data_IF_897083039176
#
_entry.id   IF_897083039176
#
_cell.length_a   1.000
_cell.length_b   1.000
_cell.length_c   1.000
_cell.angle_alpha   90.00
_cell.angle_beta   90.00
_cell.angle_gamma   90.00
#
_symmetry.space_group_name_H-M   'P 1'
#
loop_
_entity.id
_entity.type
_entity.pdbx_description
1 polymer ?
#
# COMPACT_ATOMS: atom_id res chain seq x y z
N UNK A 1 -13.83 -36.96 -3.19
CA UNK A 1 -13.37 -36.05 -2.75
C UNK A 1 -11.91 -35.41 -3.10
N UNK A 2 -11.68 -35.49 -4.13
CA UNK A 2 -10.68 -34.82 -5.29
C UNK A 2 -10.89 -33.47 -5.69
N UNK A 3 -12.43 -33.69 -5.85
CA UNK A 3 -13.02 -32.45 -6.89
C UNK A 3 -12.92 -30.92 -5.98
N UNK A 4 -13.40 -31.37 -4.37
CA UNK A 4 -13.73 -30.41 -3.77
C UNK A 4 -11.96 -29.18 -3.37
N UNK A 5 -11.39 -30.51 -3.31
CA UNK A 5 -9.32 -29.43 -3.41
C UNK A 5 -9.31 -28.67 -3.91
N UNK A 6 -9.42 -29.54 -5.67
CA UNK A 6 -8.99 -28.37 -6.65
C UNK A 6 -10.18 -27.41 -6.88
N UNK A 7 -11.52 -27.01 -6.80
CA UNK A 7 -12.25 -25.49 -6.68
C UNK A 7 -11.61 -24.40 -5.78
N UNK A 8 -10.96 -25.22 -4.37
CA UNK A 8 -10.43 -24.21 -2.99
C UNK A 8 -8.59 -23.66 -3.68
N UNK A 9 -7.93 -24.54 -4.12
CA UNK A 9 -6.90 -24.28 -5.37
C UNK A 9 -6.78 -23.23 -6.03
N UNK A 10 -8.01 -23.32 -6.87
CA UNK A 10 -8.11 -22.24 -7.98
C UNK A 10 -8.86 -20.91 -7.75
N UNK A 11 -9.44 -20.66 -6.26
CA UNK A 11 -9.95 -19.66 -6.14
C UNK A 11 -8.53 -18.59 -5.31
N UNK A 12 -7.60 -19.17 -4.81
CA UNK A 12 -6.45 -18.95 -4.01
C UNK A 12 -5.26 -18.14 -5.63
N UNK A 13 -5.24 -19.17 -6.46
CA UNK A 13 -4.75 -18.46 -7.82
C UNK A 13 -5.56 -17.35 -8.33
N UNK A 14 -6.84 -17.12 -8.40
CA UNK A 14 -7.32 -16.19 -9.26
C UNK A 14 -7.45 -15.13 -8.14
N UNK A 15 -7.54 -15.09 -7.36
CA UNK A 15 -7.34 -14.52 -6.31
C UNK A 15 -6.01 -13.60 -6.69
N UNK A 16 -4.90 -14.14 -6.58
CA UNK A 16 -3.73 -13.56 -6.81
C UNK A 16 -3.11 -12.57 -8.23
N UNK A 17 -3.70 -13.49 -9.34
CA UNK A 17 -3.85 -12.53 -10.83
C UNK A 17 -4.74 -11.16 -10.60
N UNK A 18 -6.10 -11.27 -9.50
CA UNK A 18 -6.66 -10.45 -9.51
C UNK A 18 -6.12 -9.13 -9.14
N UNK A 19 -5.05 -9.80 -7.75
CA UNK A 19 -4.41 -8.55 -7.28
C UNK A 19 -2.66 -8.15 -7.39
N UNK A 20 -2.38 -9.09 -8.97
CA UNK A 20 -1.66 -7.96 -9.40
C UNK A 20 -2.21 -7.86 -10.88
N UNK A 21 -3.85 -8.02 -11.31
CA UNK A 21 -4.02 -7.20 -12.21
C UNK A 21 -4.83 -5.97 -11.97
N UNK A 22 -5.38 -5.84 -10.54
CA UNK A 22 -5.57 -4.70 -9.69
C UNK A 22 -3.96 -3.54 -9.22
N UNK A 23 -3.29 -4.22 -8.91
CA UNK A 23 -1.93 -3.23 -9.02
C UNK A 23 -1.32 -3.08 -10.31
N UNK A 24 -1.11 -3.41 -10.93
CA UNK A 24 -0.88 -3.19 -12.62
C UNK A 24 -1.91 -1.66 -13.17
N UNK A 25 -3.05 -2.07 -12.73
CA UNK A 25 -4.26 -1.29 -12.78
C UNK A 25 -3.62 0.26 -12.07
N UNK A 26 -4.16 0.22 -11.04
CA UNK A 26 -3.68 1.79 -9.93
C UNK A 26 -2.18 2.24 -10.50
N UNK A 27 -1.35 1.43 -10.86
CA UNK A 27 0.32 2.20 -11.21
C UNK A 27 0.10 2.72 -12.32
N UNK A 28 -0.80 2.28 -13.59
CA UNK A 28 -1.19 2.72 -15.18
C UNK A 28 -1.75 3.61 -15.10
N UNK A 29 -3.21 3.70 -14.49
CA UNK A 29 -4.14 4.73 -14.18
C UNK A 29 -3.37 5.89 -14.05
N UNK A 30 -4.03 6.81 -14.70
CA UNK A 30 -3.46 8.25 -14.52
C UNK A 30 -4.61 8.80 -13.70
N UNK A 31 -5.77 8.41 -13.74
CA UNK A 31 -6.98 9.46 -13.19
C UNK A 31 -7.25 8.49 -11.98
N UNK A 32 -6.91 7.77 -11.43
CA UNK A 32 -6.63 7.44 -9.94
C UNK A 32 -6.03 8.20 -9.07
N UNK A 33 -6.28 9.07 -8.20
CA UNK A 33 -5.68 9.81 -7.55
C UNK A 33 -4.96 11.09 -8.40
N UNK A 34 -5.48 11.29 -9.03
CA UNK A 34 -4.62 12.04 -9.96
C UNK A 34 -4.03 13.30 -9.51
N UNK A 35 -4.90 13.77 -8.67
CA UNK A 35 -4.61 15.32 -7.75
C UNK A 35 -3.25 15.15 -7.21
N UNK A 36 -3.26 13.75 -6.00
CA UNK A 36 -2.44 13.80 -5.21
C UNK A 36 -1.32 13.11 -5.96
N UNK A 37 -1.43 12.51 -6.82
CA UNK A 37 -0.08 11.97 -8.01
C UNK A 37 0.85 13.37 -8.28
N UNK A 38 -0.01 14.14 -8.98
CA UNK A 38 0.35 15.64 -9.68
C UNK A 38 1.07 16.34 -8.34
N UNK A 39 0.40 16.36 -7.10
CA UNK A 39 1.28 17.05 -6.09
C UNK A 39 2.41 16.93 -5.92
N UNK A 40 2.45 15.27 -4.88
CA UNK A 40 3.56 14.54 -4.48
C UNK A 40 4.79 15.14 -6.03
N UNK A 41 4.05 14.83 -7.38
CA UNK A 41 5.55 15.08 -8.23
C UNK A 41 6.05 16.37 -8.73
N UNK A 42 5.81 17.48 -8.03
CA UNK A 42 5.88 18.84 -8.16
C UNK A 42 6.74 18.62 -7.41
N UNK A 43 8.04 19.09 -7.82
CA UNK A 43 9.75 19.30 -7.18
C UNK A 43 9.61 21.18 -6.89
N UNK A 44 9.05 21.84 -6.89
CA UNK A 44 8.53 23.18 -7.21
C UNK A 44 8.36 23.79 -5.60
N UNK A 45 7.82 22.42 -4.56
CA UNK A 45 7.97 23.17 -3.30
C UNK A 45 9.42 23.45 -2.47
N UNK A 46 9.47 23.94 -1.38
CA UNK A 46 10.79 24.63 -0.54
C UNK A 46 11.14 23.22 0.31
N UNK A 47 12.05 23.16 0.82
CA UNK A 47 12.36 22.23 2.19
C UNK A 47 11.83 22.52 2.83
N UNK A 48 11.25 21.46 4.02
CA UNK A 48 11.44 20.31 4.22
C UNK A 48 10.65 19.75 2.56
N UNK A 49 9.33 20.16 2.30
CA UNK A 49 8.31 19.41 1.94
C UNK A 49 8.68 18.54 0.53
N UNK A 50 9.54 18.98 0.02
CA UNK A 50 10.24 17.97 -1.21
C UNK A 50 11.48 17.03 -0.67
N UNK A 51 11.62 17.16 0.46
CA UNK A 51 12.55 15.66 0.45
C UNK A 51 11.08 14.90 0.96
N UNK A 52 9.89 15.05 2.16
CA UNK A 52 9.51 13.86 1.99
C UNK A 52 8.63 13.66 1.23
N UNK A 53 8.40 14.37 -0.23
CA UNK A 53 8.14 13.95 -1.21
C UNK A 53 8.74 12.71 -2.23
N UNK A 54 9.89 12.83 -1.72
CA UNK A 54 10.80 12.34 -2.46
C UNK A 54 10.71 10.98 -2.00
N UNK A 55 11.05 10.45 -0.37
CA UNK A 55 11.05 9.65 0.11
C UNK A 55 9.49 8.83 0.08
N UNK A 56 8.96 9.63 -0.32
CA UNK A 56 7.30 8.32 -0.34
C UNK A 56 7.02 7.79 -1.31
N UNK A 57 7.66 8.87 -2.65
CA UNK A 57 7.87 7.95 -3.74
C UNK A 57 8.63 6.83 -4.37
N UNK A 58 9.71 7.30 -3.77
CA UNK A 58 10.91 5.72 -3.75
C UNK A 58 10.24 4.57 -3.06
N UNK A 59 9.32 5.28 -1.61
CA UNK A 59 8.92 3.61 -0.80
C UNK A 59 7.49 3.41 -1.42
N UNK A 60 7.06 4.31 -2.02
CA UNK A 60 5.69 3.21 -3.20
C UNK A 60 6.09 2.59 -4.04
N UNK A 61 7.46 3.27 -5.06
CA UNK A 61 7.90 2.58 -6.06
C UNK A 61 8.42 0.94 -5.61
N UNK A 62 9.16 1.06 -4.41
CA UNK A 62 9.71 -0.11 -3.84
C UNK A 62 8.37 -1.14 -3.22
N UNK A 63 7.56 -0.46 -2.89
CA UNK A 63 6.36 -1.41 -2.12
C UNK A 63 6.11 -2.27 -3.33
N UNK A 64 5.43 -0.94 -4.52
CA UNK A 64 4.81 -1.95 -5.55
C UNK A 64 5.32 -2.92 -6.22
N UNK A 65 6.76 -3.06 -6.56
CA UNK A 65 7.90 -3.91 -6.88
C UNK A 65 7.77 -4.87 -6.36
N UNK A 66 7.71 -5.12 -4.86
CA UNK A 66 7.82 -5.98 -4.01
C UNK A 66 6.44 -7.31 -4.18
N UNK A 67 5.14 -5.98 -4.20
CA UNK A 67 3.68 -6.60 -4.58
C UNK A 67 3.42 -8.03 -5.32
N UNK A 68 3.75 -7.53 -6.33
CA UNK A 68 4.01 -7.80 -7.89
C UNK A 68 4.96 -9.14 -7.62
N UNK A 69 6.43 -8.57 -7.54
CA UNK A 69 6.66 -10.17 -7.32
C UNK A 69 7.05 -11.24 -6.30
N UNK A 70 5.90 -10.54 -5.12
CA UNK A 70 5.40 -11.29 -3.94
C UNK A 70 3.51 -12.17 -4.99
N UNK A 71 3.18 -11.75 -5.54
CA UNK A 71 1.91 -12.19 -6.19
C UNK A 71 2.57 -13.22 -7.53
N UNK A 72 3.39 -12.55 -7.80
CA UNK A 72 3.89 -13.47 -9.06
C UNK A 72 4.27 -14.94 -8.28
N UNK A 73 5.37 -14.87 -7.27
CA UNK A 73 5.89 -16.44 -6.68
C UNK A 73 4.71 -16.72 -5.95
N UNK A 74 3.61 -16.46 -5.17
CA UNK A 74 2.65 -16.93 -5.21
C UNK A 74 1.70 -17.82 -6.36
N UNK A 75 1.91 -16.98 -7.21
CA UNK A 75 0.71 -18.16 -8.56
C UNK A 75 1.92 -18.95 -8.90
N UNK A 76 2.83 -18.72 -8.86
CA UNK A 76 4.12 -20.02 -9.21
C UNK A 76 4.13 -21.41 -8.25
N UNK A 77 3.84 -20.63 -7.01
CA UNK A 77 3.41 -21.66 -5.71
C UNK A 77 2.27 -22.43 -5.91
N UNK A 78 1.16 -21.94 -6.12
CA UNK A 78 -0.13 -22.29 -6.80
C UNK A 78 -0.31 -23.46 -7.93
N UNK A 79 0.58 -22.86 -8.57
CA UNK A 79 1.04 -24.32 -9.88
C UNK A 79 1.66 -25.08 -9.66
N UNK A 80 2.90 -24.94 -8.77
CA UNK A 80 4.15 -26.26 -8.72
C UNK A 80 2.97 -27.32 -7.41
N UNK A 81 2.20 -26.56 -6.75
CA UNK A 81 1.38 -27.58 -5.47
C UNK A 81 0.17 -28.16 -6.67
N UNK A 82 -0.52 -28.15 -7.87
CA UNK A 82 -1.67 -28.23 -8.31
C UNK A 82 -0.80 -29.14 -9.35
N UNK A 83 0.41 -29.34 -10.04
CA UNK A 83 1.05 -30.08 -10.75
C UNK A 83 1.47 -31.40 -9.77
N UNK A 84 2.05 -30.55 -8.45
CA UNK A 84 2.87 -31.69 -7.69
C UNK A 84 1.46 -32.89 -7.59
N UNK A 85 0.37 -32.49 -7.99
CA UNK A 85 -0.89 -33.30 -6.84
C UNK A 85 -0.99 -34.17 -8.15
N UNK A 86 -1.20 -33.76 -9.39
CA UNK A 86 -1.93 -34.30 -10.80
C UNK A 86 -0.34 -35.43 -11.17
N UNK A 87 0.32 -34.83 -10.76
CA UNK A 87 2.06 -35.85 -11.31
C UNK A 87 2.77 -37.04 -9.96
N UNK A 88 1.74 -36.99 -9.04
CA UNK A 88 1.98 -37.77 -8.20
C UNK A 88 3.44 -37.80 -7.31
N UNK A 89 4.08 -36.88 -7.66
CA UNK A 89 5.79 -36.66 -7.58
C UNK A 89 5.83 -35.74 -6.31
N UNK A 90 6.89 -36.77 -5.46
CA UNK A 90 7.32 -36.33 -4.00
C UNK A 90 8.04 -35.51 -4.19
N UNK A 91 8.91 -35.24 -5.32
CA UNK A 91 9.95 -33.96 -5.65
C UNK A 91 9.33 -32.62 -5.65
N UNK A 92 8.08 -32.59 -6.52
CA UNK A 92 7.73 -31.46 -6.72
C UNK A 92 7.10 -30.82 -5.19
N UNK A 93 6.20 -31.94 -4.41
CA UNK A 93 5.55 -31.89 -3.05
C UNK A 93 6.32 -31.24 -2.12
N UNK A 94 7.41 -31.52 -1.78
CA UNK A 94 8.42 -31.40 -1.26
C UNK A 94 9.00 -29.65 -1.43
N UNK A 95 9.58 -29.68 -2.60
CA UNK A 95 9.73 -28.26 -3.16
C UNK A 95 8.77 -27.14 -2.35
N UNK A 96 7.84 -26.85 -3.11
CA UNK A 96 6.39 -26.34 -2.74
C UNK A 96 6.20 -26.05 -0.85
N UNK A 97 6.72 -27.26 -0.09
CA UNK A 97 6.55 -27.29 1.36
C UNK A 97 7.39 -26.44 1.84
N UNK A 98 8.84 -26.74 1.34
CA UNK A 98 10.00 -25.64 2.07
C UNK A 98 9.82 -23.97 1.31
N UNK A 99 9.07 -23.96 0.27
CA UNK A 99 9.13 -22.59 -0.20
C UNK A 99 8.12 -22.29 0.33
N UNK A 100 6.95 -22.98 0.91
CA UNK A 100 5.94 -22.13 1.31
C UNK A 100 6.48 -22.07 3.25
N UNK A 101 7.54 -22.80 3.76
CA UNK A 101 7.68 -22.54 5.41
C UNK A 101 8.57 -21.30 5.10
N UNK A 102 9.27 -21.11 3.77
CA UNK A 102 10.44 -20.01 3.71
C UNK A 102 9.62 -18.70 3.81
N UNK A 103 8.55 -18.38 2.54
CA UNK A 103 7.13 -17.32 3.07
C UNK A 103 6.51 -17.05 4.35
N UNK A 104 6.40 -18.35 4.72
CA UNK A 104 5.76 -17.74 6.30
C UNK A 104 6.58 -17.33 7.37
N UNK A 105 8.26 -17.43 7.44
CA UNK A 105 8.93 -16.81 8.03
C UNK A 105 9.41 -15.82 7.94
N UNK A 106 9.38 -15.30 6.48
CA UNK A 106 9.35 -14.14 5.89
C UNK A 106 8.21 -12.77 6.36
N UNK A 107 6.76 -13.75 6.06
CA UNK A 107 5.69 -12.90 6.57
C UNK A 107 5.65 -12.55 8.16
N UNK A 108 6.50 -13.70 8.97
CA UNK A 108 6.51 -13.20 10.27
C UNK A 108 7.07 -12.04 10.63
N UNK A 109 8.76 -12.08 10.11
CA UNK A 109 9.46 -11.15 10.13
C UNK A 109 8.93 -9.51 9.71
N UNK A 110 8.36 -9.92 8.53
CA UNK A 110 7.86 -8.50 8.24
C UNK A 110 7.09 -8.01 8.85
N UNK A 111 5.75 -8.71 9.40
CA UNK A 111 4.64 -8.76 10.83
C UNK A 111 5.26 -7.67 11.52
N UNK A 112 6.37 -8.61 12.36
CA UNK A 112 7.12 -7.57 13.43
C UNK A 112 7.83 -6.61 13.13
N UNK A 113 8.59 -6.52 11.97
CA UNK A 113 9.03 -5.21 11.60
C UNK A 113 7.79 -4.02 11.26
N UNK A 114 6.84 -4.41 10.50
CA UNK A 114 5.35 -3.64 10.79
C UNK A 114 5.16 -2.61 12.03
N UNK A 115 5.31 -3.81 13.23
CA UNK A 115 4.75 -2.99 14.39
C UNK A 115 5.23 -2.39 15.28
N UNK A 116 6.66 -2.95 14.81
CA UNK A 116 8.03 -1.81 15.84
C UNK A 116 7.85 -0.37 14.55
N UNK A 117 7.80 -0.24 13.30
CA UNK A 117 7.72 0.84 12.71
C UNK A 117 6.67 1.74 12.24
N UNK A 118 5.54 1.07 12.85
CA UNK A 118 4.72 1.92 12.77
C UNK A 118 4.26 3.28 13.60
N UNK A 119 5.33 3.96 14.42
CA UNK A 119 5.28 5.21 15.08
C UNK A 119 6.05 5.87 13.73
N UNK A 120 6.80 5.46 13.48
CA UNK A 120 7.41 6.06 12.35
C UNK A 120 6.79 6.53 11.35
N UNK A 121 6.16 6.07 10.65
CA UNK A 121 5.21 5.76 9.66
C UNK A 121 4.37 6.55 10.02
N UNK A 122 3.78 6.72 10.81
CA UNK A 122 2.40 7.97 11.70
C UNK A 122 3.11 9.28 11.76
N UNK A 123 4.13 9.60 12.16
CA UNK A 123 4.81 10.68 12.58
C UNK A 123 4.88 11.34 11.15
N UNK A 124 5.46 11.00 10.02
CA UNK A 124 6.15 11.42 8.52
C UNK A 124 4.90 11.43 8.11
N UNK A 125 3.59 11.02 8.27
CA UNK A 125 2.44 11.30 7.68
C UNK A 125 2.21 12.53 8.37
N UNK A 126 2.23 12.75 9.58
CA UNK A 126 1.45 14.08 10.08
C UNK A 126 2.78 14.63 9.92
N UNK A 127 3.63 14.93 9.67
CA UNK A 127 4.76 15.99 9.41
C UNK A 127 4.69 16.33 7.58
N UNK A 128 4.09 15.64 6.85
CA UNK A 128 3.92 15.87 5.50
C UNK A 128 2.75 16.75 5.80
N UNK A 129 1.31 16.50 6.30
CA UNK A 129 0.40 16.91 6.42
C UNK A 129 0.62 18.68 6.56
N UNK A 130 1.04 18.83 8.10
CA UNK A 130 1.86 19.91 9.06
C UNK A 130 2.60 20.49 8.04
N UNK A 131 3.44 20.51 6.99
CA UNK A 131 4.31 20.91 6.79
C UNK A 131 3.51 21.29 5.05
N UNK A 132 2.72 20.60 4.61
CA UNK A 132 1.83 20.87 3.04
C UNK A 132 0.85 22.60 4.09
N UNK A 133 0.36 22.73 5.28
CA UNK A 133 -0.46 23.54 5.56
C UNK A 133 0.15 24.67 5.81
N UNK A 134 1.36 24.69 7.00
CA UNK A 134 2.65 25.41 7.14
C UNK A 134 2.95 26.11 5.80
N UNK A 135 3.24 25.67 4.91
CA UNK A 135 3.77 26.58 3.81
C UNK A 135 2.67 26.76 2.52
N UNK A 136 1.29 26.44 2.82
CA UNK A 136 0.48 27.04 1.89
C UNK A 136 0.21 26.58 0.79
N UNK A 137 0.64 25.28 0.55
CA UNK A 137 0.55 24.47 -0.83
C UNK A 137 -0.68 24.07 -0.55
N UNK A 138 -1.49 25.26 -1.56
CA UNK A 138 -2.85 25.24 -1.82
C UNK A 138 -2.93 23.65 -2.99
N UNK A 139 -2.53 22.75 -3.51
CA UNK A 139 -3.06 22.04 -4.24
C UNK A 139 -3.04 20.61 -3.06
N UNK A 140 -1.63 21.00 -2.56
CA UNK A 140 -1.58 19.39 -1.49
C UNK A 140 -3.39 19.60 -0.13
N UNK A 141 -3.52 21.23 0.20
CA UNK A 141 -3.99 21.06 1.34
C UNK A 141 -5.92 20.74 0.60
N UNK A 142 -6.13 21.41 -0.47
CA UNK A 142 -7.35 21.16 -1.32
C UNK A 142 -8.06 19.44 -1.70
N UNK A 143 -6.70 18.74 -2.00
CA UNK A 143 -6.64 17.40 -2.22
C UNK A 143 -7.09 16.82 -0.79
N UNK A 144 -6.58 17.10 0.79
CA UNK A 144 -7.13 16.75 1.96
C UNK A 144 -8.25 17.01 2.17
N UNK A 145 -8.67 17.88 2.15
CA UNK A 145 -9.88 18.88 2.00
C UNK A 145 -11.04 18.23 1.45
N UNK A 146 -11.02 17.60 0.15
CA UNK A 146 -11.75 17.37 -0.61
C UNK A 146 -11.77 15.77 -0.19
N UNK A 147 -10.84 14.95 0.23
CA UNK A 147 -11.09 14.16 0.10
C UNK A 147 -11.18 13.18 1.90
N UNK A 148 -10.72 14.22 2.87
CA UNK A 148 -11.05 13.78 4.17
C UNK A 148 -11.66 14.38 4.70
N UNK A 149 -12.62 15.63 4.23
CA UNK A 149 -13.72 16.56 4.58
C UNK A 149 -13.39 17.48 5.93
N UNK A 150 -11.97 17.55 6.14
CA UNK A 150 -10.89 18.07 7.25
C UNK A 150 -10.64 19.44 6.96
N UNK A 151 -10.35 19.96 7.80
CA UNK A 151 -10.21 21.63 7.44
C UNK A 151 -8.92 22.04 8.49
N UNK A 152 -7.46 22.01 8.37
CA UNK A 152 -6.37 22.17 9.08
C UNK A 152 -5.94 21.14 9.90
N UNK A 153 -4.68 21.75 10.31
CA UNK A 153 -4.00 20.55 11.69
C UNK A 153 -4.31 21.31 13.04
N UNK A 154 -3.83 20.24 13.86
CA UNK A 154 -4.40 20.72 15.19
C UNK A 154 -3.61 21.92 16.11
N UNK A 155 -2.42 22.30 15.47
CA UNK A 155 -1.80 23.38 15.71
C UNK A 155 -1.71 24.34 15.08
N UNK A 156 -2.47 24.31 13.91
CA UNK A 156 -2.48 25.74 12.90
C UNK A 156 -4.41 25.78 12.80
N UNK A 157 -5.10 26.31 13.13
CA UNK A 157 -6.30 26.84 12.49
C UNK A 157 -6.20 27.78 11.26
N UNK A 158 -6.48 26.61 10.74
CA UNK A 158 -7.05 27.80 9.46
C UNK A 158 -8.33 28.72 9.07
N UNK A 159 -7.76 29.96 9.16
CA UNK A 159 -9.26 30.73 9.06
C UNK A 159 -9.88 30.71 7.74
N UNK A 160 -9.66 30.07 6.73
CA UNK A 160 -10.37 29.67 5.40
C UNK A 160 -11.34 28.58 6.20
N UNK A 161 -11.06 28.05 6.79
CA UNK A 161 -12.34 27.00 7.68
C UNK A 161 -13.49 27.79 8.11
N UNK A 162 -14.76 27.18 6.85
CA UNK A 162 -15.71 27.61 7.64
C UNK A 162 -16.35 27.01 9.04
N UNK A 163 -16.89 27.47 9.71
CA UNK A 163 -17.52 27.28 11.04
C UNK A 163 -18.78 26.24 10.67
N UNK A 164 -18.49 24.77 10.31
CA UNK A 164 -19.03 23.88 10.08
C UNK A 164 -18.30 22.47 9.36
N UNK A 165 -17.37 22.11 9.30
CA UNK A 165 -16.47 21.80 8.91
C UNK A 165 -16.02 20.95 10.00
N UNK A 166 -15.95 18.94 9.82
CA UNK A 166 -16.03 18.51 11.32
C UNK A 166 -14.33 18.65 11.60
N UNK A 167 -13.82 18.89 12.76
CA UNK A 167 -12.74 18.09 13.90
C UNK A 167 -12.21 16.99 13.12
N UNK A 168 -10.92 17.07 12.88
CA UNK A 168 -10.08 15.85 11.95
C UNK A 168 -9.52 15.01 13.30
N UNK A 169 -10.75 14.80 13.89
CA UNK A 169 -10.53 13.55 14.57
C UNK A 169 -10.51 12.06 14.02
N UNK A 170 -11.13 12.37 12.82
CA UNK A 170 -10.79 10.71 12.40
C UNK A 170 -10.36 10.17 11.14
N UNK A 171 -9.31 10.89 11.08
CA UNK A 171 -8.05 10.08 10.42
C UNK A 171 -7.49 9.10 11.07
N UNK A 172 -7.47 9.48 12.39
CA UNK A 172 -7.24 8.02 13.44
C UNK A 172 -7.73 7.01 13.47
N UNK A 173 -8.99 6.83 12.71
CA UNK A 173 -9.68 5.59 13.03
C UNK A 173 -9.51 4.54 11.72
N UNK A 174 -8.90 4.91 10.86
CA UNK A 174 -8.78 4.39 9.62
C UNK A 174 -7.38 3.39 9.70
N UNK A 175 -6.62 3.93 10.35
CA UNK A 175 -5.42 3.07 10.21
C UNK A 175 -4.62 2.61 11.50
#
# INVERSE_FOLDING_TARGET
MTETWNLEMDIFQLVALAVIALAIWIRVDNDFESEIRANIKRDTDAEPLSDIKYDMRVAITVVFWVIIGFAIACVLLGLTGFLGAIANSRALMAIYFVCMAILILLEIAIGIYVLVVRKNVRSTVKDYVFYSYAMNSSPDVHAFQFRYNCCGVELQPNTQCMAGQGKSNDFLVLL
#
